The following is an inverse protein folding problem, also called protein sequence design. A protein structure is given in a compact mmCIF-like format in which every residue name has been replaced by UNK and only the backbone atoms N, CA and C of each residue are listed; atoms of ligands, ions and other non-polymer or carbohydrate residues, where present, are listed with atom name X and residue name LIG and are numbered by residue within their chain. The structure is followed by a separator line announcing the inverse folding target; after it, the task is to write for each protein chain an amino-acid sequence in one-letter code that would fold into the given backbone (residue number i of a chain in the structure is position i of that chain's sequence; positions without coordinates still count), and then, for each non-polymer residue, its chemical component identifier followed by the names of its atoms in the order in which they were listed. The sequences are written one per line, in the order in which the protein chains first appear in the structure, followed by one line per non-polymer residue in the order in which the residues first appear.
data_IF_785991679680
#
_entry.id   IF_785991679680
#
_cell.length_a   1.000
_cell.length_b   1.000
_cell.length_c   1.000
_cell.angle_alpha   90.00
_cell.angle_beta   90.00
_cell.angle_gamma   90.00
#
_symmetry.space_group_name_H-M   'P 1'
#
loop_
_entity.id
_entity.type
_entity.pdbx_description
1 polymer ?
#
# COMPACT_ATOMS: atom_id res chain seq x y z
N UNK A 1 -32.73 -0.32 28.98
CA UNK A 1 -32.27 0.84 30.06
C UNK A 1 -31.35 0.15 30.59
N UNK A 2 -31.60 -0.60 31.58
CA UNK A 2 -31.45 -1.18 33.25
C UNK A 2 -30.10 -2.06 32.70
N UNK A 3 -29.92 -2.51 31.52
CA UNK A 3 -28.36 -3.31 31.63
C UNK A 3 -27.34 -2.43 30.86
N UNK A 4 -27.73 -1.25 30.11
CA UNK A 4 -26.95 -0.43 29.12
C UNK A 4 -26.37 0.76 30.53
N UNK A 5 -27.10 1.26 31.17
CA UNK A 5 -27.19 2.72 31.75
C UNK A 5 -25.92 2.64 32.66
N UNK A 6 -25.71 1.48 33.13
CA UNK A 6 -24.60 1.21 34.23
C UNK A 6 -23.18 1.08 33.46
N UNK A 7 -23.35 0.90 31.84
CA UNK A 7 -22.10 0.96 30.84
C UNK A 7 -22.03 2.70 30.34
N UNK A 8 -22.86 3.53 30.54
CA UNK A 8 -22.82 5.02 30.08
C UNK A 8 -22.06 5.78 31.50
N UNK A 9 -21.43 6.27 30.96
CA UNK A 9 -20.35 7.39 32.12
C UNK A 9 -21.36 8.73 31.88
N UNK A 10 -21.77 9.22 31.31
CA UNK A 10 -22.72 10.44 31.09
C UNK A 10 -24.23 10.15 31.44
N UNK A 11 -24.49 8.85 31.80
CA UNK A 11 -26.09 8.73 32.02
C UNK A 11 -26.85 8.76 30.61
N UNK A 12 -26.30 8.96 29.88
CA UNK A 12 -26.93 9.10 28.28
C UNK A 12 -26.74 7.81 27.53
N UNK A 13 -27.98 7.07 27.28
CA UNK A 13 -27.83 6.19 25.98
C UNK A 13 -28.10 6.52 24.41
N UNK A 14 -26.96 5.80 24.07
CA UNK A 14 -27.55 5.79 22.12
C UNK A 14 -28.29 4.98 21.87
N UNK A 15 -29.51 5.04 21.04
CA UNK A 15 -30.19 3.92 20.22
C UNK A 15 -30.32 4.05 19.09
N UNK A 16 -29.20 3.56 18.71
CA UNK A 16 -29.04 3.73 16.38
C UNK A 16 -31.15 3.24 16.12
N UNK A 17 -31.53 4.26 15.50
CA UNK A 17 -32.53 3.81 14.97
C UNK A 17 -32.73 3.48 13.13
N UNK A 18 -33.29 2.46 12.87
CA UNK A 18 -32.82 1.83 11.28
C UNK A 18 -32.24 0.91 11.50
N UNK A 19 -32.59 -0.09 10.03
CA UNK A 19 -31.91 -1.12 10.18
C UNK A 19 -32.13 -1.49 8.48
N UNK A 20 -31.25 -2.08 8.15
CA UNK A 20 -30.81 -2.35 6.69
C UNK A 20 -32.02 -3.20 5.75
N UNK A 21 -33.00 -2.97 4.78
CA UNK A 21 -33.84 -3.73 4.14
C UNK A 21 -35.14 -3.10 4.74
N UNK A 22 -35.10 -1.80 6.11
CA UNK A 22 -36.41 -2.06 6.90
C UNK A 22 -37.06 -0.61 6.05
N UNK A 23 -38.39 -0.16 6.17
CA UNK A 23 -38.85 0.85 6.13
C UNK A 23 -38.66 1.88 7.45
N UNK A 24 -38.49 3.38 7.52
CA UNK A 24 -38.97 4.17 8.44
C UNK A 24 -39.99 3.80 9.69
N UNK A 25 -39.28 3.95 10.76
CA UNK A 25 -40.71 3.35 11.59
C UNK A 25 -41.46 4.57 11.56
N UNK A 26 -42.62 5.12 10.93
CA UNK A 26 -43.90 5.83 11.43
C UNK A 26 -44.56 6.18 12.66
N UNK A 27 -44.69 4.95 13.61
CA UNK A 27 -44.96 5.13 14.90
C UNK A 27 -43.86 5.78 15.56
N UNK A 28 -42.56 5.83 15.31
CA UNK A 28 -41.60 6.14 16.41
C UNK A 28 -41.76 7.13 16.97
N UNK A 29 -42.31 8.56 16.16
CA UNK A 29 -42.69 9.94 16.88
C UNK A 29 -43.73 9.66 17.86
N UNK A 30 -45.15 9.17 17.23
CA UNK A 30 -46.15 8.58 18.59
C UNK A 30 -45.59 7.95 19.76
N UNK A 31 -44.60 6.85 19.52
CA UNK A 31 -43.83 5.85 20.60
C UNK A 31 -43.04 7.01 21.40
N UNK A 32 -42.28 7.87 21.11
CA UNK A 32 -41.72 8.89 21.92
C UNK A 32 -42.29 9.66 22.73
N UNK A 33 -43.47 10.27 22.33
CA UNK A 33 -44.28 10.93 22.97
C UNK A 33 -44.93 10.40 23.95
N UNK A 34 -45.61 9.02 23.60
CA UNK A 34 -46.23 8.25 24.68
C UNK A 34 -45.17 7.79 25.84
N UNK A 35 -43.87 7.70 25.79
CA UNK A 35 -43.02 7.09 26.29
C UNK A 35 -42.57 8.06 27.38
N UNK A 36 -42.82 9.04 26.83
CA UNK A 36 -42.25 10.85 27.83
C UNK A 36 -43.09 10.73 29.19
N UNK A 37 -44.56 10.87 28.39
CA UNK A 37 -45.67 10.74 29.29
C UNK A 37 -45.85 9.63 30.60
N UNK A 38 -45.17 8.77 30.16
CA UNK A 38 -45.89 7.97 31.10
C UNK A 38 -44.43 7.27 31.83
N UNK A 39 -43.25 7.53 31.50
CA UNK A 39 -41.79 7.68 32.28
C UNK A 39 -41.25 8.82 32.79
N UNK A 40 -41.29 8.36 34.17
CA UNK A 40 -40.50 9.70 34.88
C UNK A 40 -39.05 9.71 35.09
N UNK A 41 -39.02 8.52 34.97
CA UNK A 41 -37.18 8.23 35.30
C UNK A 41 -36.29 8.32 33.86
N UNK A 42 -36.96 8.68 32.61
CA UNK A 42 -36.10 9.01 31.21
C UNK A 42 -37.11 9.50 30.39
N UNK A 43 -35.94 10.08 29.84
CA UNK A 43 -36.73 10.88 28.78
C UNK A 43 -35.93 10.49 27.20
N UNK A 44 -36.49 10.23 26.04
CA UNK A 44 -36.54 9.90 24.75
C UNK A 44 -36.29 11.17 24.07
N UNK A 45 -35.21 11.36 23.17
CA UNK A 45 -34.75 12.45 22.03
C UNK A 45 -35.00 11.78 20.57
N UNK A 46 -35.62 12.07 19.81
CA UNK A 46 -34.86 11.98 18.52
C UNK A 46 -34.03 12.90 17.62
N UNK A 47 -32.89 12.63 17.66
CA UNK A 47 -31.66 13.72 17.68
C UNK A 47 -30.78 13.14 16.52
N UNK A 48 -29.85 13.93 16.26
CA UNK A 48 -28.99 13.70 15.00
C UNK A 48 -27.98 13.03 15.75
N UNK A 49 -26.86 12.18 15.14
CA UNK A 49 -25.44 11.82 16.03
C UNK A 49 -24.92 13.07 16.59
N UNK A 50 -24.55 14.05 15.39
CA UNK A 50 -23.81 15.57 15.66
C UNK A 50 -24.33 15.85 17.06
N UNK A 51 -26.10 16.23 16.67
CA UNK A 51 -26.46 16.88 18.36
C UNK A 51 -26.19 15.90 19.38
N UNK A 52 -26.26 14.51 19.63
CA UNK A 52 -25.81 13.75 20.68
C UNK A 52 -24.46 13.91 20.85
N UNK A 53 -23.23 14.28 20.15
CA UNK A 53 -22.04 14.42 20.56
C UNK A 53 -22.10 15.40 20.96
N UNK A 54 -22.66 16.88 20.55
CA UNK A 54 -22.58 17.96 21.37
C UNK A 54 -23.57 18.17 22.90
N UNK A 55 -24.14 17.29 23.06
CA UNK A 55 -25.14 17.02 23.96
C UNK A 55 -24.30 16.39 25.14
N UNK A 56 -23.26 15.49 24.52
CA UNK A 56 -22.79 14.81 25.46
C UNK A 56 -21.83 14.72 26.60
N UNK A 57 -21.81 15.00 27.44
CA UNK A 57 -21.46 15.44 28.83
C UNK A 57 -20.66 14.73 29.73
N UNK A 58 -19.61 14.42 28.91
CA UNK A 58 -18.25 13.24 28.84
C UNK A 58 -16.58 14.22 29.07
N UNK A 59 -15.98 13.58 30.39
CA UNK A 59 -14.52 14.51 30.61
C UNK A 59 -13.71 13.36 29.92
N UNK A 60 -12.96 13.58 28.49
CA UNK A 60 -12.31 12.83 28.09
C UNK A 60 -11.16 11.94 29.12
N UNK A 61 -10.85 11.84 30.43
CA UNK A 61 -10.01 11.46 31.27
C UNK A 61 -10.76 10.78 32.37
N UNK A 62 -12.43 10.01 32.49
CA UNK A 62 -13.64 9.50 32.72
C UNK A 62 -13.40 8.38 31.83
N UNK A 63 -13.31 8.11 30.54
CA UNK A 63 -13.34 7.06 29.79
C UNK A 63 -12.49 6.17 29.77
N UNK A 64 -12.92 4.69 29.81
CA UNK A 64 -11.63 3.41 29.49
C UNK A 64 -11.46 3.84 28.25
N UNK A 65 -9.80 3.52 28.07
CA UNK A 65 -9.65 3.66 27.09
C UNK A 65 -9.65 2.27 26.86
N UNK A 66 -9.97 1.86 24.82
CA UNK A 66 -9.29 1.01 25.07
C UNK A 66 -8.39 0.75 23.33
N UNK A 67 -8.03 -0.51 23.44
CA UNK A 67 -6.46 -0.67 22.72
C UNK A 67 -6.50 -1.76 21.70
N UNK A 68 -6.58 -1.84 20.33
CA UNK A 68 -6.14 -2.83 19.78
C UNK A 68 -8.06 -2.89 18.64
N UNK A 69 -8.04 -3.92 17.87
CA UNK A 69 -8.86 -3.75 17.24
C UNK A 69 -10.46 -4.39 17.82
N UNK A 70 -11.20 -3.70 17.58
CA UNK A 70 -12.32 -3.78 18.21
C UNK A 70 -13.58 -4.77 17.27
N UNK A 71 -12.80 -5.95 17.11
CA UNK A 71 -13.53 -6.93 16.27
C UNK A 71 -14.25 -8.29 17.04
N UNK A 72 -14.88 -7.85 18.01
CA UNK A 72 -15.03 -9.07 18.99
C UNK A 72 -16.74 -9.05 18.71
N UNK A 73 -16.99 -10.31 18.50
CA UNK A 73 -18.38 -11.09 18.44
C UNK A 73 -19.31 -11.18 19.74
N UNK A 74 -19.85 -11.19 19.95
CA UNK A 74 -20.81 -11.71 21.10
C UNK A 74 -21.57 -12.29 20.79
N UNK A 75 -21.15 -14.02 20.41
CA UNK A 75 -22.32 -14.92 20.16
C UNK A 75 -22.67 -15.37 22.08
N UNK A 76 -21.70 -14.88 23.01
CA UNK A 76 -22.59 -15.47 24.46
C UNK A 76 -23.60 -15.08 24.84
N UNK A 77 -24.36 -14.08 24.31
CA UNK A 77 -25.35 -13.89 24.96
C UNK A 77 -26.56 -13.97 24.43
N UNK A 78 -26.80 -15.30 23.48
CA UNK A 78 -28.20 -15.93 22.96
C UNK A 78 -28.95 -15.29 22.52
N UNK A 79 -29.00 -13.58 22.21
CA UNK A 79 -29.12 -12.62 21.35
C UNK A 79 -28.42 -12.15 20.02
N UNK A 80 -29.64 -12.56 18.94
CA UNK A 80 -29.16 -12.06 17.67
C UNK A 80 -28.45 -10.88 17.45
N UNK A 81 -28.05 -9.84 18.12
CA UNK A 81 -27.44 -8.86 17.73
C UNK A 81 -26.48 -8.68 16.92
N UNK A 82 -26.71 -8.60 15.44
CA UNK A 82 -25.89 -8.21 14.36
C UNK A 82 -24.41 -8.25 14.52
N UNK A 83 -24.43 -9.53 14.48
CA UNK A 83 -22.84 -10.30 14.40
C UNK A 83 -21.57 -9.24 13.72
N UNK A 84 -20.57 -8.71 13.97
CA UNK A 84 -19.50 -7.90 13.31
C UNK A 84 -19.08 -9.29 12.84
N UNK A 85 -19.01 -8.76 11.38
CA UNK A 85 -18.45 -10.05 10.10
C UNK A 85 -16.96 -10.06 10.44
N UNK A 86 -16.57 -10.49 11.52
CA UNK A 86 -14.94 -10.24 11.58
C UNK A 86 -13.59 -11.41 10.97
N UNK A 87 -14.91 -12.34 10.07
CA UNK A 87 -13.82 -13.26 9.28
C UNK A 87 -13.95 -12.77 7.82
N UNK A 88 -14.35 -11.48 7.12
CA UNK A 88 -14.43 -11.21 6.51
C UNK A 88 -12.80 -10.38 6.02
N UNK A 89 -12.08 -10.17 6.96
CA UNK A 89 -10.81 -9.73 6.75
C UNK A 89 -9.64 -10.90 5.79
N UNK A 90 -10.16 -11.77 6.22
CA UNK A 90 -9.57 -13.74 5.73
C UNK A 90 -10.21 -14.43 4.69
N UNK A 91 -11.45 -13.47 4.51
CA UNK A 91 -11.99 -14.01 3.20
C UNK A 91 -11.49 -13.63 1.80
N UNK A 92 -11.01 -14.82 0.70
CA UNK A 92 -10.39 -14.34 -0.10
C UNK A 92 -9.21 -13.62 -0.22
N UNK A 93 -8.27 -13.89 0.20
CA UNK A 93 -7.17 -12.88 0.77
C UNK A 93 -6.58 -12.69 -0.85
N UNK A 94 -6.38 -13.54 -1.95
CA UNK A 94 -6.19 -13.33 -3.16
C UNK A 94 -6.32 -11.82 -3.70
N UNK A 95 -8.04 -11.42 -3.77
CA UNK A 95 -8.38 -10.35 -4.12
C UNK A 95 -8.29 -9.19 -3.45
N UNK A 96 -8.06 -9.22 -1.87
CA UNK A 96 -7.23 -7.84 -0.85
C UNK A 96 -5.80 -7.90 -1.38
N UNK A 97 -4.86 -8.63 -1.82
CA UNK A 97 -3.82 -8.43 -1.87
C UNK A 97 -3.74 -8.00 -3.62
N UNK A 98 -4.43 -8.20 -4.32
CA UNK A 98 -4.59 -7.42 -5.71
C UNK A 98 -5.14 -6.17 -5.48
N UNK A 99 -6.10 -5.88 -4.51
CA UNK A 99 -7.13 -4.71 -4.10
C UNK A 99 -5.98 -3.69 -3.46
N UNK A 100 -4.96 -4.09 -2.58
CA UNK A 100 -3.84 -3.37 -2.10
C UNK A 100 -3.16 -2.84 -3.34
N UNK A 101 -2.66 -3.73 -3.82
CA UNK A 101 -1.49 -3.45 -5.34
C UNK A 101 -2.25 -2.93 -6.43
N UNK A 102 -3.27 -2.49 -6.58
CA UNK A 102 -4.09 -1.33 -7.32
C UNK A 102 -3.89 -0.23 -6.74
N UNK A 103 -4.99 -0.26 -5.48
CA UNK A 103 -4.17 1.53 -4.74
C UNK A 103 -3.20 1.70 -4.71
N UNK A 104 -1.34 0.87 -4.33
CA UNK A 104 -0.80 1.34 -4.27
C UNK A 104 -0.45 1.88 -5.39
N UNK A 105 -0.20 1.02 -6.89
CA UNK A 105 -0.04 1.61 -7.76
C UNK A 105 -0.86 2.69 -8.73
N UNK A 106 -2.52 3.35 -8.01
CA UNK A 106 -2.74 4.23 -8.64
C UNK A 106 -2.53 5.67 -7.40
N UNK A 107 -2.58 5.36 -5.77
CA UNK A 107 -1.93 5.86 -5.08
C UNK A 107 -0.38 6.77 -5.14
N UNK A 108 0.34 5.99 -4.82
CA UNK A 108 1.63 6.38 -4.44
C UNK A 108 2.78 6.05 -6.01
N UNK A 109 2.11 5.61 -7.45
CA UNK A 109 2.59 5.71 -8.14
C UNK A 109 2.44 6.53 -9.54
N UNK A 110 1.01 6.51 -10.07
CA UNK A 110 0.28 6.79 -11.04
C UNK A 110 -0.01 7.81 -10.71
N UNK A 111 -0.89 8.52 -9.75
CA UNK A 111 -1.19 9.79 -9.43
C UNK A 111 0.11 11.16 -9.11
N UNK A 112 0.98 10.45 -8.48
CA UNK A 112 2.50 11.25 -8.05
C UNK A 112 2.83 11.33 -9.59
N UNK A 113 3.30 10.40 -10.74
CA UNK A 113 3.66 10.77 -11.91
C UNK A 113 2.98 11.50 -12.80
N UNK A 114 1.89 11.18 -12.39
CA UNK A 114 0.49 12.34 -13.28
C UNK A 114 0.75 13.84 -13.11
N UNK A 115 1.47 14.28 -11.34
CA UNK A 115 1.38 15.39 -11.00
C UNK A 115 2.48 16.20 -11.21
N UNK A 116 3.82 14.68 -11.79
CA UNK A 116 5.08 15.21 -12.02
C UNK A 116 5.09 15.48 -13.60
N UNK A 117 4.36 14.59 -14.03
CA UNK A 117 3.77 15.39 -16.01
C UNK A 117 3.35 16.34 -16.08
N UNK A 118 2.43 16.90 -14.80
CA UNK A 118 1.81 18.13 -15.25
C UNK A 118 2.67 19.79 -15.11
N UNK A 119 3.76 19.23 -13.85
CA UNK A 119 4.57 20.60 -13.81
C UNK A 119 5.58 20.71 -14.58
N UNK A 120 5.71 19.25 -15.32
CA UNK A 120 7.01 19.63 -16.80
C UNK A 120 6.12 19.69 -17.77
N UNK A 121 4.87 20.11 -17.75
CA UNK A 121 4.02 20.48 -19.10
C UNK A 121 4.31 19.24 -20.05
N UNK A 122 4.25 17.87 -19.51
CA UNK A 122 4.14 16.87 -20.58
C UNK A 122 2.34 15.95 -20.08
N UNK A 123 1.67 16.75 -20.53
CA UNK A 123 0.51 16.32 -19.74
C UNK A 123 -0.16 14.81 -20.84
N UNK A 124 -0.29 13.54 -19.81
CA UNK A 124 -0.65 12.40 -20.47
C UNK A 124 -2.25 12.42 -19.40
N UNK A 125 -3.08 11.99 -20.53
CA UNK A 125 -4.44 11.61 -20.18
C UNK A 125 -5.41 10.91 -18.95
N UNK A 126 -5.61 11.96 -18.37
CA UNK A 126 -6.03 11.53 -16.94
C UNK A 126 -7.94 10.75 -17.03
N UNK A 127 -7.91 10.75 -17.91
CA UNK A 127 -9.01 9.52 -18.32
C UNK A 127 -8.51 8.00 -18.02
N UNK A 128 -7.71 7.91 -18.12
CA UNK A 128 -6.91 6.44 -17.97
C UNK A 128 -7.00 6.50 -16.39
N UNK A 129 -6.58 6.98 -15.94
CA UNK A 129 -6.68 6.89 -13.99
C UNK A 129 -8.02 6.80 -13.69
N UNK A 130 -8.95 7.66 -14.31
CA UNK A 130 -10.64 7.62 -14.13
C UNK A 130 -11.10 6.41 -14.02
N UNK A 131 -10.40 5.69 -15.49
CA UNK A 131 -10.93 4.92 -15.95
C UNK A 131 -10.56 3.52 -14.74
N UNK A 132 -9.30 3.27 -14.20
CA UNK A 132 -8.56 2.37 -13.80
C UNK A 132 -9.62 2.65 -12.14
N UNK A 133 -9.60 3.52 -11.87
CA UNK A 133 -10.42 3.74 -10.66
C UNK A 133 -11.91 3.33 -10.63
N UNK A 134 -12.24 3.47 -11.37
CA UNK A 134 -13.74 2.93 -11.76
C UNK A 134 -13.99 1.19 -11.77
N UNK A 135 -12.88 0.67 -12.55
CA UNK A 135 -13.16 -0.68 -11.94
C UNK A 135 -12.21 -1.21 -10.43
N UNK A 136 -11.35 -0.53 -9.97
CA UNK A 136 -11.17 -0.75 -8.47
C UNK A 136 -12.17 -0.27 -8.15
N UNK A 137 -12.95 0.99 -7.92
CA UNK A 137 -14.07 0.67 -6.82
C UNK A 137 -15.03 -0.09 -7.02
N UNK A 138 -15.30 -0.49 -8.32
CA UNK A 138 -16.69 -1.42 -8.68
C UNK A 138 -16.14 -2.77 -7.62
N UNK A 139 -14.90 -2.74 -7.15
CA UNK A 139 -15.20 -4.18 -6.10
C UNK A 139 -14.80 -3.59 -4.83
N UNK A 140 -15.03 -2.72 -4.63
CA UNK A 140 -15.74 -2.23 -3.31
C UNK A 140 -16.66 -1.98 -2.19
N UNK A 141 -18.18 -1.95 -3.06
CA UNK A 141 -19.19 -2.42 -2.41
C UNK A 141 -18.58 -3.67 -1.86
N UNK A 142 -19.26 -3.66 -0.12
CA UNK A 142 -19.19 -4.72 1.18
C UNK A 142 -19.08 -5.67 0.94
N UNK A 143 -20.26 -6.38 0.30
CA UNK A 143 -20.54 -7.51 -0.14
C UNK A 143 -19.32 -8.34 -1.00
N UNK A 144 -18.82 -7.63 -2.06
CA UNK A 144 -17.85 -7.78 -3.16
C UNK A 144 -16.26 -7.67 -2.55
N UNK A 145 -15.55 -6.76 -1.82
CA UNK A 145 -14.24 -6.79 -1.31
C UNK A 145 -14.45 -7.76 0.18
N UNK A 146 -15.58 -7.77 0.81
CA UNK A 146 -15.54 -8.60 2.15
C UNK A 146 -15.93 -9.96 1.73
N UNK A 147 -16.05 -10.60 0.44
CA UNK A 147 -16.16 -12.33 -0.26
C UNK A 147 -17.13 -13.02 0.10
N UNK A 148 -18.05 -12.18 0.45
CA UNK A 148 -19.65 -13.32 1.22
C UNK A 148 -20.36 -13.24 -0.27
N UNK A 149 -20.03 -12.57 -1.41
CA UNK A 149 -20.81 -12.86 -2.92
C UNK A 149 -20.30 -14.27 -3.46
N UNK A 150 -21.52 -14.43 -4.74
CA UNK A 150 -21.07 -15.58 -5.39
C UNK A 150 -19.74 -15.59 -6.16
N UNK A 151 -19.55 -16.62 -6.38
CA UNK A 151 -18.70 -17.24 -7.42
C UNK A 151 -18.23 -16.10 -8.31
N UNK A 152 -19.52 -15.92 -9.33
CA UNK A 152 -19.68 -15.09 -10.37
C UNK A 152 -19.44 -13.67 -9.85
N UNK A 153 -19.06 -13.25 -9.12
CA UNK A 153 -19.52 -11.90 -8.39
C UNK A 153 -17.50 -11.88 -8.11
N UNK A 154 -17.05 -12.66 -7.52
CA UNK A 154 -15.61 -13.11 -7.47
C UNK A 154 -14.74 -12.79 -8.75
N UNK A 155 -15.25 -13.57 -9.72
CA UNK A 155 -14.62 -13.54 -10.91
C UNK A 155 -14.61 -11.92 -11.80
N UNK A 156 -15.46 -11.68 -11.49
CA UNK A 156 -15.72 -10.31 -12.42
C UNK A 156 -14.93 -9.45 -11.30
N UNK A 157 -14.78 -9.49 -10.47
CA UNK A 157 -13.58 -8.78 -9.31
C UNK A 157 -12.25 -8.80 -9.82
N UNK A 158 -11.95 -10.41 -9.93
CA UNK A 158 -10.57 -10.67 -10.56
C UNK A 158 -10.18 -9.60 -11.96
N UNK A 159 -11.17 -9.78 -13.06
CA UNK A 159 -11.07 -9.24 -14.64
C UNK A 159 -11.07 -7.93 -14.04
N UNK A 160 -11.71 -6.77 -13.07
CA UNK A 160 -11.71 -5.62 -12.97
C UNK A 160 -10.16 -5.24 -11.93
N UNK A 161 -9.77 -6.09 -10.90
CA UNK A 161 -8.36 -5.82 -10.79
C UNK A 161 -7.02 -5.98 -12.07
N UNK A 162 -7.35 -6.74 -12.98
CA UNK A 162 -6.45 -7.19 -13.84
C UNK A 162 -6.78 -5.65 -14.85
N UNK A 163 -8.29 -5.30 -15.02
CA UNK A 163 -8.46 -4.66 -15.98
C UNK A 163 -7.41 -2.90 -15.09
N UNK A 164 -7.55 -2.64 -14.19
CA UNK A 164 -6.94 -1.34 -13.37
C UNK A 164 -5.91 -1.19 -13.11
N UNK A 165 -4.94 -2.76 -13.05
CA UNK A 165 -3.55 -2.95 -12.78
C UNK A 165 -2.57 -2.90 -14.08
N UNK A 166 -3.55 -3.29 -15.25
CA UNK A 166 -3.03 -3.21 -16.70
C UNK A 166 -2.83 -1.64 -16.87
N UNK A 167 -4.29 -1.22 -16.91
CA UNK A 167 -4.42 0.83 -16.94
C UNK A 167 -3.21 1.23 -16.63
N UNK A 168 -3.07 1.05 -15.21
CA UNK A 168 -1.93 1.98 -14.42
C UNK A 168 -0.50 1.32 -14.78
N UNK A 169 -0.68 0.29 -14.72
CA UNK A 169 1.29 0.23 -15.41
C UNK A 169 0.93 0.68 -16.57
N UNK A 170 0.62 0.58 -17.56
CA UNK A 170 0.67 1.12 -18.89
C UNK A 170 0.91 2.99 -18.58
N UNK A 171 0.18 2.99 -17.95
CA UNK A 171 -0.04 4.70 -17.18
C UNK A 171 1.25 4.96 -16.76
N UNK A 172 1.78 4.47 -15.84
CA UNK A 172 3.17 4.48 -15.16
C UNK A 172 4.54 4.86 -16.52
N UNK A 173 4.61 3.41 -17.18
CA UNK A 173 4.94 3.02 -18.49
C UNK A 173 5.57 4.51 -18.70
N UNK A 174 4.20 4.86 -19.61
CA UNK A 174 4.09 6.07 -20.56
C UNK A 174 4.98 7.14 -20.00
N UNK A 175 4.49 7.54 -18.21
CA UNK A 175 4.59 8.90 -17.95
C UNK A 175 6.20 9.09 -17.34
N UNK A 176 6.56 7.65 -17.14
CA UNK A 176 8.04 7.87 -16.90
C UNK A 176 8.98 7.78 -18.17
N UNK A 177 8.36 7.42 -19.18
CA UNK A 177 9.20 7.25 -20.21
C UNK A 177 8.77 8.67 -20.78
N UNK A 178 8.08 9.98 -20.54
CA UNK A 178 8.11 11.25 -21.14
C UNK A 178 8.97 12.18 -20.41
N UNK A 179 8.74 11.65 -18.84
CA UNK A 179 9.97 12.05 -18.07
C UNK A 179 11.37 11.77 -17.91
N UNK A 180 11.58 10.59 -18.03
CA UNK A 180 13.20 10.07 -18.69
C UNK A 180 13.71 10.76 -20.10
N UNK A 181 13.48 11.00 -20.94
CA UNK A 181 13.00 11.64 -22.53
C UNK A 181 13.43 13.29 -22.01
N UNK A 182 13.05 13.72 -20.86
CA UNK A 182 13.80 15.14 -20.33
C UNK A 182 15.10 15.42 -19.95
N UNK A 183 15.81 13.86 -19.84
CA UNK A 183 17.06 13.65 -19.66
C UNK A 183 17.78 14.12 -20.27
N UNK A 184 18.61 14.52 -20.46
CA UNK A 184 20.41 14.55 -21.56
C UNK A 184 21.40 14.08 -21.35
N UNK A 185 21.23 12.36 -22.04
CA UNK A 185 21.88 11.36 -21.77
C UNK A 185 23.07 10.83 -22.88
N UNK A 186 23.48 12.14 -23.94
CA UNK A 186 24.23 12.26 -24.92
C UNK A 186 25.92 11.96 -24.76
N UNK A 187 26.20 12.42 -23.22
CA UNK A 187 27.42 12.58 -23.36
C UNK A 187 27.80 11.14 -22.03
N UNK A 188 26.59 9.63 -22.17
CA UNK A 188 27.01 8.83 -21.42
C UNK A 188 28.20 7.94 -21.73
N UNK A 189 29.46 7.56 -21.31
CA UNK A 189 30.10 7.00 -22.04
C UNK A 189 29.48 5.21 -22.22
N UNK A 190 30.16 4.86 -23.54
CA UNK A 190 29.56 4.23 -24.02
C UNK A 190 29.87 2.47 -23.76
N UNK A 191 30.58 2.40 -22.16
CA UNK A 191 30.52 1.13 -21.14
C UNK A 191 29.38 1.32 -19.91
N UNK A 192 29.20 2.44 -19.99
CA UNK A 192 27.34 2.97 -19.24
C UNK A 192 26.39 3.20 -19.50
N UNK A 193 25.00 2.56 -18.60
CA UNK A 193 24.04 2.32 -18.78
C UNK A 193 23.58 3.49 -17.92
N UNK A 194 22.26 4.32 -18.72
CA UNK A 194 21.74 5.69 -17.68
C UNK A 194 20.55 4.88 -17.49
N UNK A 195 20.54 5.11 -15.54
CA UNK A 195 18.85 4.53 -15.08
C UNK A 195 18.17 5.51 -14.37
N UNK A 196 17.27 5.45 -14.75
CA UNK A 196 16.62 6.80 -13.86
C UNK A 196 15.88 6.00 -12.82
N UNK A 197 16.08 6.60 -11.27
CA UNK A 197 15.09 5.96 -10.25
C UNK A 197 14.13 7.28 -9.98
N UNK A 198 12.85 6.80 -9.98
CA UNK A 198 11.77 7.74 -9.54
C UNK A 198 11.24 7.26 -7.81
N UNK A 199 11.48 8.41 -7.61
CA UNK A 199 11.29 8.35 -5.87
C UNK A 199 10.46 9.43 -6.19
N UNK A 200 8.70 8.24 -5.45
CA UNK A 200 7.33 9.36 -5.78
C UNK A 200 6.88 9.67 -4.28
N UNK A 201 8.08 9.21 -3.14
CA UNK A 201 7.12 9.79 -1.70
C UNK A 201 7.12 11.92 -1.80
N UNK A 202 5.78 11.89 -1.20
CA UNK A 202 6.20 13.21 -0.96
C UNK A 202 7.31 13.92 0.07
N UNK A 203 8.08 12.87 1.09
CA UNK A 203 9.11 12.82 2.01
C UNK A 203 9.89 12.56 1.37
N UNK A 204 11.42 13.22 1.59
CA UNK A 204 12.69 13.01 1.45
C UNK A 204 13.01 11.98 1.92
N UNK A 205 14.12 11.37 1.39
CA UNK A 205 14.73 10.00 2.35
C UNK A 205 16.18 9.70 2.50
N UNK A 206 17.03 9.52 3.43
CA UNK A 206 18.17 9.00 3.84
C UNK A 206 18.56 8.07 3.95
N UNK A 207 19.76 7.50 2.97
CA UNK A 207 20.06 6.22 3.26
C UNK A 207 19.06 5.00 2.26
N UNK A 208 18.16 5.46 1.63
CA UNK A 208 17.03 4.56 1.17
C UNK A 208 17.98 3.31 0.25
N UNK A 209 17.22 2.41 0.75
CA UNK A 209 17.60 1.02 -0.54
C UNK A 209 16.56 0.91 -1.33
N UNK A 210 17.08 1.13 -2.69
CA UNK A 210 16.10 0.77 -4.16
C UNK A 210 16.33 -0.03 -4.69
N UNK A 211 15.34 -0.58 -5.72
CA UNK A 211 15.44 -2.15 -6.49
C UNK A 211 15.30 -1.40 -7.81
N UNK A 212 16.08 -2.03 -8.84
CA UNK A 212 15.44 -1.99 -9.97
C UNK A 212 16.08 -3.46 -10.55
N UNK A 213 15.58 -3.54 -11.83
CA UNK A 213 16.25 -4.79 -13.33
C UNK A 213 16.72 -3.97 -14.07
N UNK A 214 18.31 -4.29 -14.31
CA UNK A 214 18.94 -3.40 -15.37
C UNK A 214 18.82 -4.76 -16.57
N UNK A 215 18.52 -4.46 -17.58
CA UNK A 215 18.57 -5.01 -18.80
C UNK A 215 20.11 -5.28 -19.48
N UNK A 216 20.61 -6.48 -20.19
CA UNK A 216 21.89 -6.52 -20.18
C UNK A 216 21.57 -7.07 -21.62
N UNK A 217 22.60 -6.94 -22.77
CA UNK A 217 22.64 -8.15 -24.03
C UNK A 217 22.58 -9.55 -23.24
N UNK A 218 22.33 -10.73 -23.77
CA UNK A 218 21.98 -11.89 -23.18
C UNK A 218 23.64 -12.63 -23.36
N UNK A 219 24.43 -12.36 -23.97
CA UNK A 219 25.76 -12.59 -24.05
C UNK A 219 26.72 -11.68 -23.18
N UNK A 220 26.39 -10.69 -22.18
CA UNK A 220 27.22 -9.99 -21.49
C UNK A 220 27.03 -10.99 -20.03
N UNK A 221 28.70 -10.79 -20.01
CA UNK A 221 29.56 -11.74 -19.19
C UNK A 221 29.30 -10.90 -17.60
N UNK A 222 28.91 -10.84 -16.70
CA UNK A 222 28.40 -10.10 -15.90
C UNK A 222 28.64 -10.67 -14.03
N UNK A 223 29.80 -9.93 -13.45
CA UNK A 223 30.16 -10.56 -12.39
C UNK A 223 30.37 -9.27 -11.39
N UNK A 224 30.20 -8.40 -11.66
CA UNK A 224 30.02 -7.16 -10.68
C UNK A 224 29.56 -5.92 -11.66
N UNK A 225 28.73 -4.76 -10.74
CA UNK A 225 28.53 -3.82 -10.89
C UNK A 225 28.96 -2.58 -10.54
N UNK A 226 29.61 -1.43 -10.90
CA UNK A 226 29.77 -0.29 -10.96
C UNK A 226 28.68 0.63 -11.33
N UNK A 227 28.36 1.28 -10.25
CA UNK A 227 27.47 2.52 -10.00
C UNK A 227 27.55 3.84 -9.34
N UNK A 228 27.66 4.82 -10.13
CA UNK A 228 27.94 6.40 -9.81
C UNK A 228 26.77 6.78 -9.94
N UNK A 229 26.16 8.14 -9.82
CA UNK A 229 25.86 9.73 -9.48
C UNK A 229 26.28 10.39 -10.54
N UNK A 230 25.29 11.31 -10.79
CA UNK A 230 25.68 12.38 -12.28
C UNK A 230 27.03 13.00 -11.88
N UNK A 231 27.52 12.97 -10.71
CA UNK A 231 28.52 13.90 -10.04
C UNK A 231 29.22 13.62 -10.22
N UNK A 232 29.51 11.20 -10.45
CA UNK A 232 30.37 10.90 -10.22
C UNK A 232 30.74 10.20 -8.75
N UNK A 233 29.99 10.58 -7.39
CA UNK A 233 29.98 9.65 -6.44
C UNK A 233 29.21 7.90 -6.39
N UNK A 234 29.90 7.12 -6.05
CA UNK A 234 30.02 5.85 -6.19
C UNK A 234 28.85 5.93 -5.21
N UNK A 235 27.94 4.66 -5.59
CA UNK A 235 26.60 4.03 -5.15
C UNK A 235 26.82 2.82 -4.91
N UNK A 236 27.50 2.47 -3.26
CA UNK A 236 26.92 0.98 -2.93
C UNK A 236 25.75 0.34 -3.73
N UNK A 237 25.70 -1.02 -4.33
CA UNK A 237 24.76 -1.84 -4.61
C UNK A 237 25.35 -3.17 -4.74
N UNK A 238 24.36 -4.01 -4.75
CA UNK A 238 24.41 -5.45 -4.61
C UNK A 238 23.51 -6.15 -5.68
N UNK A 239 24.03 -7.17 -6.72
CA UNK A 239 23.24 -8.21 -7.49
C UNK A 239 22.49 -9.48 -6.61
N UNK A 240 21.36 -9.13 -6.43
CA UNK A 240 20.95 -10.12 -5.70
C UNK A 240 20.59 -11.01 -6.62
N UNK A 241 19.78 -10.91 -7.91
CA UNK A 241 19.26 -11.86 -8.79
C UNK A 241 19.82 -11.88 -10.26
N UNK A 242 20.77 -13.00 -11.25
CA UNK A 242 21.22 -12.67 -12.55
C UNK A 242 19.55 -14.45 -13.11
N UNK A 243 19.03 -13.42 -14.26
CA UNK A 243 18.36 -14.72 -14.84
C UNK A 243 18.21 -14.02 -16.69
N UNK A 244 18.02 -15.09 -17.06
CA UNK A 244 18.54 -14.99 -18.73
C UNK A 244 16.82 -15.36 -19.06
N UNK A 245 16.32 -13.85 -19.84
CA UNK A 245 14.99 -14.22 -20.32
C UNK A 245 14.49 -13.59 -21.40
N UNK A 246 13.59 -13.70 -22.07
CA UNK A 246 13.11 -12.62 -23.48
C UNK A 246 12.02 -12.18 -22.96
N UNK A 247 12.04 -11.02 -23.66
CA UNK A 247 11.69 -9.53 -23.05
C UNK A 247 10.82 -9.04 -24.55
N UNK A 248 9.86 -8.78 -24.58
CA UNK A 248 8.82 -8.43 -25.37
C UNK A 248 8.77 -6.98 -25.42
N UNK A 249 8.96 -6.24 -26.15
CA UNK A 249 9.06 -4.80 -26.40
C UNK A 249 8.36 -4.25 -27.35
N UNK A 250 7.45 -3.51 -26.84
CA UNK A 250 6.43 -2.88 -27.40
C UNK A 250 7.46 -0.76 -27.86
N UNK A 251 7.89 -0.79 -28.54
CA UNK A 251 8.21 0.44 -29.08
C UNK A 251 6.78 1.27 -29.55
N UNK A 252 6.87 2.19 -29.16
CA UNK A 252 5.40 3.15 -29.95
C UNK A 252 5.92 3.62 -32.02
N UNK A 253 7.02 2.95 -32.24
CA UNK A 253 7.51 3.90 -33.25
C UNK A 253 7.77 2.75 -34.28
N UNK A 254 7.49 1.64 -33.89
CA UNK A 254 7.95 0.09 -35.01
C UNK A 254 7.30 -1.16 -34.06
N UNK A 255 7.31 -1.84 -34.78
CA UNK A 255 6.21 -3.26 -34.43
C UNK A 255 7.27 -3.99 -33.14
N UNK A 256 6.64 -4.69 -31.92
CA UNK A 256 6.77 -5.38 -31.16
C UNK A 256 8.14 -6.39 -31.67
N UNK A 257 8.92 -6.36 -30.60
CA UNK A 257 9.99 -7.09 -31.05
C UNK A 257 10.20 -8.19 -29.72
N UNK A 258 10.73 -9.92 -29.95
CA UNK A 258 11.53 -10.23 -28.67
C UNK A 258 12.70 -10.35 -28.99
N UNK A 259 13.19 -9.77 -27.73
CA UNK A 259 15.10 -10.24 -27.61
C UNK A 259 15.09 -10.76 -26.32
N UNK A 260 16.50 -11.91 -26.49
CA UNK A 260 16.73 -12.07 -25.22
C UNK A 260 17.70 -11.41 -24.32
N UNK A 261 17.26 -11.34 -23.18
CA UNK A 261 18.13 -10.14 -22.33
C UNK A 261 19.16 -11.28 -20.95
N UNK A 262 19.92 -10.66 -20.21
CA UNK A 262 20.56 -10.91 -19.28
C UNK A 262 19.88 -9.77 -18.18
N UNK A 263 19.19 -10.10 -17.51
CA UNK A 263 18.09 -9.30 -15.93
C UNK A 263 19.22 -9.64 -15.20
N UNK A 264 19.29 -8.47 -14.29
CA UNK A 264 20.23 -8.30 -13.16
C UNK A 264 19.29 -7.39 -12.40
N UNK A 265 18.42 -8.34 -11.33
CA UNK A 265 17.89 -7.32 -10.26
C UNK A 265 18.74 -6.66 -9.13
N UNK A 266 19.02 -5.52 -9.27
CA UNK A 266 19.62 -4.49 -8.38
C UNK A 266 19.50 -3.79 -7.10
N UNK A 267 19.88 -4.07 -6.12
CA UNK A 267 19.92 -3.01 -5.10
C UNK A 267 21.11 -2.16 -5.03
N UNK A 268 20.80 -0.81 -4.52
CA UNK A 268 21.17 0.59 -4.68
C UNK A 268 20.93 1.43 -3.65
N UNK A 269 22.08 1.58 -2.40
CA UNK A 269 21.82 2.44 -1.63
C UNK A 269 21.94 4.06 -1.61
N UNK A 270 21.21 4.64 -1.81
CA UNK A 270 21.00 5.80 -2.19
C UNK A 270 21.50 6.88 -0.82
N UNK A 271 21.95 7.84 -1.29
CA UNK A 271 22.46 8.61 0.29
C UNK A 271 21.04 9.51 0.67
N UNK A 272 20.39 10.28 -0.31
CA UNK A 272 19.79 11.23 -0.40
C UNK A 272 18.59 11.11 -1.19
N UNK A 273 17.72 11.24 -1.37
CA UNK A 273 16.37 11.37 -2.65
C UNK A 273 15.54 12.77 -2.15
N UNK A 274 15.25 13.55 -2.99
CA UNK A 274 14.83 14.53 -2.95
C UNK A 274 12.73 13.98 -2.92
N UNK A 275 12.19 15.00 -2.38
CA UNK A 275 10.83 14.01 -2.35
C UNK A 275 10.08 14.58 -4.14
N UNK A 276 9.32 13.64 -4.59
CA UNK A 276 9.04 13.80 -5.39
C UNK A 276 10.01 14.25 -6.97
N UNK A 277 11.03 13.61 -6.95
CA UNK A 277 12.14 13.77 -7.57
C UNK A 277 12.21 12.18 -8.16
N UNK A 278 13.76 12.80 -9.58
CA UNK A 278 14.58 11.38 -10.00
C UNK A 278 15.83 11.51 -9.67
N UNK A 279 16.20 10.34 -9.64
CA UNK A 279 17.98 10.63 -9.81
C UNK A 279 18.85 9.68 -11.24
N UNK A 280 19.38 10.39 -11.86
CA UNK A 280 20.33 9.46 -12.45
C UNK A 280 21.52 8.92 -12.62
N UNK A 281 21.66 7.52 -12.33
CA UNK A 281 22.62 6.84 -12.34
C UNK A 281 23.18 5.74 -13.59
N UNK A 282 24.48 5.93 -13.21
CA UNK A 282 25.00 5.18 -14.35
C UNK A 282 25.79 4.13 -14.39
N UNK A 283 25.44 2.94 -14.65
CA UNK A 283 26.00 2.11 -14.18
C UNK A 283 26.79 1.15 -15.31
N UNK A 284 27.75 0.69 -15.15
CA UNK A 284 28.96 -0.16 -15.50
C UNK A 284 28.94 -1.54 -15.18
N UNK A 285 28.99 -2.41 -16.13
CA UNK A 285 29.18 -4.08 -15.66
C UNK A 285 30.52 -4.43 -16.18
N UNK A 286 30.73 -5.33 -14.70
CA UNK A 286 32.00 -5.79 -14.51
C UNK A 286 32.67 -6.82 -14.67
N UNK A 287 33.29 -7.27 -15.07
CA UNK A 287 34.12 -8.54 -14.19
C UNK A 287 34.70 -8.69 -12.85
N UNK A 288 34.58 -7.92 -12.16
CA UNK A 288 35.19 -7.37 -11.08
C UNK A 288 34.25 -7.62 -10.29
N UNK A 289 33.96 -9.31 -9.02
CA UNK A 289 33.16 -8.61 -8.15
C UNK A 289 33.42 -7.76 -7.03
N UNK A 290 31.97 -6.59 -7.05
CA UNK A 290 32.03 -5.85 -6.12
C UNK A 290 32.26 -6.21 -4.82
N UNK A 291 33.60 -5.80 -4.23
CA UNK A 291 33.48 -6.09 -2.36
C UNK A 291 32.41 -4.64 -1.80
N UNK A 292 31.70 -4.90 -1.13
CA UNK A 292 30.99 -4.35 -0.06
C UNK A 292 31.67 -4.05 0.90
N UNK A 293 31.93 -3.08 1.43
CA UNK A 293 33.05 -2.57 2.81
C UNK A 293 32.24 -2.97 3.95
N UNK A 294 31.02 -3.27 4.26
CA UNK A 294 30.43 -4.02 5.12
C UNK A 294 29.25 -4.64 4.83
N UNK A 295 29.52 -6.09 5.23
CA UNK A 295 28.94 -7.65 5.26
C UNK A 295 28.16 -7.67 6.32
N UNK A 296 26.54 -7.61 6.45
CA UNK A 296 26.15 -8.18 7.25
C UNK A 296 26.99 -9.74 8.01
N UNK A 297 26.62 -10.11 9.30
CA UNK A 297 27.10 -11.43 9.73
C UNK A 297 26.06 -12.17 9.08
N UNK A 298 26.14 -13.70 8.70
CA UNK A 298 25.20 -14.04 8.11
C UNK A 298 25.74 -15.92 8.77
N UNK A 299 24.90 -16.01 10.26
CA UNK A 299 25.34 -17.55 10.57
C UNK A 299 24.32 -18.60 10.52
N UNK A 300 24.43 -19.33 10.90
CA UNK A 300 23.05 -20.49 10.58
C UNK A 300 22.25 -19.59 11.68
N UNK A 301 20.77 -19.62 11.20
CA UNK A 301 19.70 -19.39 11.80
C UNK A 301 20.10 -17.80 12.43
N UNK A 302 21.06 -16.77 12.04
CA UNK A 302 21.12 -15.56 12.72
C UNK A 302 21.87 -14.74 11.36
N UNK A 303 20.99 -13.42 11.11
CA UNK A 303 21.39 -12.42 10.10
C UNK A 303 21.52 -11.29 11.11
N UNK A 304 22.76 -10.73 11.16
CA UNK A 304 22.98 -9.83 12.14
C UNK A 304 23.95 -8.15 11.43
N UNK A 305 23.54 -7.02 11.70
CA UNK A 305 24.29 -6.03 10.92
C UNK A 305 24.62 -4.94 12.53
N UNK A 306 25.38 -3.46 12.39
CA UNK A 306 25.05 -2.58 13.23
C UNK A 306 23.54 -2.46 13.99
N UNK A 307 23.01 -2.49 13.04
CA UNK A 307 21.48 -2.24 13.98
C UNK A 307 20.41 -2.95 14.15
N UNK A 308 20.65 -4.05 13.65
CA UNK A 308 19.93 -5.35 14.17
C UNK A 308 20.43 -6.91 14.29
N UNK A 309 20.09 -7.75 15.36
CA UNK A 309 20.09 -8.78 14.98
C UNK A 309 18.56 -9.85 14.93
N UNK A 310 18.85 -10.74 14.07
CA UNK A 310 17.86 -11.20 13.68
C UNK A 310 17.87 -12.92 13.53
N UNK A 311 16.95 -13.58 14.68
CA UNK A 311 17.32 -14.83 14.67
C UNK A 311 16.06 -16.07 14.23
N UNK A 312 16.38 -16.60 13.55
CA UNK A 312 15.07 -17.36 12.97
C UNK A 312 15.02 -18.67 14.12
N UNK A 313 13.74 -18.79 14.82
CA UNK A 313 13.40 -19.99 15.60
C UNK A 313 13.17 -21.47 15.12
N UNK A 314 13.19 -22.31 15.65
CA UNK A 314 12.62 -23.89 15.10
C UNK A 314 11.02 -23.97 14.59
N UNK A 315 10.55 -23.03 15.05
CA UNK A 315 8.72 -22.74 14.68
C UNK A 315 8.71 -22.04 13.33
N UNK A 316 9.61 -21.35 12.82
CA UNK A 316 9.69 -20.16 12.20
C UNK A 316 9.27 -18.53 12.05
N UNK A 317 9.26 -18.31 13.50
CA UNK A 317 8.60 -16.83 13.91
C UNK A 317 10.21 -16.59 14.37
N UNK A 318 10.80 -15.54 13.96
CA UNK A 318 12.05 -14.15 14.07
C UNK A 318 11.85 -13.62 15.70
N UNK A 319 13.13 -13.88 15.95
CA UNK A 319 13.70 -12.92 16.97
C UNK A 319 14.02 -11.87 16.57
N UNK A 320 13.28 -10.47 16.42
CA UNK A 320 14.43 -9.15 16.06
C UNK A 320 15.04 -8.19 17.28
N UNK A 321 16.01 -8.31 17.71
CA UNK A 321 16.63 -7.24 18.44
C UNK A 321 17.15 -5.97 17.62
N UNK A 322 16.66 -4.66 18.24
CA UNK A 322 17.41 -3.25 17.76
C UNK A 322 18.38 -3.35 18.56
N UNK A 323 19.85 -3.36 18.09
CA UNK A 323 21.10 -3.11 18.89
C UNK A 323 20.99 -1.74 19.32
N UNK A 324 20.82 -0.52 18.91
CA UNK A 324 19.98 0.52 19.25
C UNK A 324 19.60 0.86 20.68
N UNK A 325 18.31 0.47 20.89
CA UNK A 325 17.26 0.31 21.91
C UNK A 325 17.19 -0.25 22.65
N UNK A 326 18.01 -1.65 22.85
CA UNK A 326 18.23 -2.75 23.21
C UNK A 326 16.87 -3.55 23.06
N UNK A 327 15.95 -3.11 22.22
CA UNK A 327 14.86 -3.75 22.16
C UNK A 327 14.67 -5.04 21.60
N UNK A 328 13.46 -5.95 22.09
CA UNK A 328 13.24 -7.36 21.57
C UNK A 328 11.91 -6.84 21.27
N UNK A 329 11.36 -8.29 20.30
CA UNK A 329 10.52 -8.36 19.35
C UNK A 329 10.28 -9.84 19.39
#
# INVERSE_FOLDING_TARGET
FHERLPRSPSGQLLFMNGCDHQTPNYALPEFIRYFNETHDDYELHQISLTQYLDELHITPGELTVLCGEQNRTNYSAGRHLNPTLKNTLSTHIPQKIENAQCEAGLVRCAEPLSAMLATAHLPLGLHYLDTAWKYLLQNHPHDSICGCSCDDVARDMERRFAWARDITQQYQQEAMRRLTAQTDTQQTPADEIPVQLFHLSPWPEENAVQTFTLRLPADTLLRGLAIRTADGQDIPCQIVRLRKDGVILHPMDRDPSWDNYLLADVLVQLPHQTAMSWTTLYCRPSLVPLSLPERPVVRFQTLENEYLQVSIQPNGTLDVKNKRSGTAY
#
